data_IF_404464835971
#
_entry.id   IF_404464835971
#
_cell.length_a   1.000
_cell.length_b   1.000
_cell.length_c   1.000
_cell.angle_alpha   90.00
_cell.angle_beta   90.00
_cell.angle_gamma   90.00
#
_symmetry.space_group_name_H-M   'P 1'
#
loop_
_entity.id
_entity.type
_entity.pdbx_description
1 polymer ?
#
# COMPACT_ATOMS: atom_id res chain seq x y z
N UNK A 1 6.25 -3.34 -14.30
CA UNK A 1 7.69 -3.33 -14.15
C UNK A 1 8.92 -2.84 -15.04
N UNK A 2 9.55 -2.20 -15.23
CA UNK A 2 10.17 -1.36 -13.60
C UNK A 2 9.53 -0.89 -12.99
N UNK A 3 9.65 -0.90 -11.51
CA UNK A 3 8.51 0.11 -10.14
C UNK A 3 9.52 1.22 -10.42
N UNK A 4 9.15 2.61 -10.58
CA UNK A 4 9.33 3.98 -10.82
C UNK A 4 9.27 4.62 -9.64
N UNK A 5 9.75 4.70 -8.70
CA UNK A 5 10.00 5.36 -7.53
C UNK A 5 10.03 6.89 -7.64
N UNK A 6 9.79 7.54 -8.53
CA UNK A 6 9.85 9.08 -9.08
C UNK A 6 8.00 9.17 -9.23
N UNK A 7 8.06 8.64 -10.60
CA UNK A 7 6.51 8.87 -10.73
C UNK A 7 5.25 8.25 -9.76
N UNK A 8 5.41 7.17 -8.97
CA UNK A 8 4.69 6.89 -7.94
C UNK A 8 4.70 7.46 -6.66
N UNK A 9 6.48 8.43 -6.26
CA UNK A 9 5.65 9.93 -5.38
C UNK A 9 5.16 11.13 -5.88
N UNK A 10 5.74 11.01 -7.44
CA UNK A 10 4.66 12.69 -7.80
C UNK A 10 2.74 12.15 -7.61
N UNK A 11 2.59 10.44 -8.06
CA UNK A 11 1.20 10.34 -7.56
C UNK A 11 0.65 10.53 -6.06
N UNK A 12 1.54 10.62 -5.74
CA UNK A 12 1.18 10.36 -4.40
C UNK A 12 0.82 11.80 -3.19
N UNK A 13 -0.01 12.47 -3.34
CA UNK A 13 -0.44 13.29 -2.29
C UNK A 13 0.70 13.81 -1.25
N UNK A 14 0.88 14.75 -0.79
CA UNK A 14 1.67 15.43 0.23
C UNK A 14 0.60 15.21 1.75
N UNK A 15 0.08 15.31 1.55
CA UNK A 15 -0.98 14.94 2.75
C UNK A 15 -1.76 13.85 3.23
N UNK A 16 -0.78 13.07 2.39
CA UNK A 16 -1.33 11.52 2.76
C UNK A 16 -0.64 10.99 4.03
N UNK A 17 -1.48 10.39 5.38
CA UNK A 17 -1.01 9.83 6.38
C UNK A 17 -1.00 8.67 6.50
N UNK A 18 -1.66 7.63 5.42
CA UNK A 18 -2.61 6.15 5.78
C UNK A 18 -2.39 5.79 4.12
N UNK A 19 -1.93 5.00 3.34
CA UNK A 19 -1.76 4.04 2.49
C UNK A 19 -2.09 2.73 2.74
N UNK A 20 -3.41 2.23 2.29
CA UNK A 20 -3.28 0.70 1.95
C UNK A 20 -2.81 0.11 0.59
N UNK A 21 -2.33 -0.87 0.70
CA UNK A 21 -1.69 -1.35 -0.50
C UNK A 21 -2.35 -2.64 -0.79
N UNK A 22 -2.94 -3.02 -1.93
CA UNK A 22 -3.85 -4.36 -1.48
C UNK A 22 -3.00 -5.20 -3.60
N UNK A 23 -2.72 -6.63 -2.55
CA UNK A 23 -2.18 -7.41 -3.39
C UNK A 23 -2.93 -8.78 -3.73
N UNK A 24 -2.69 -9.22 -4.94
CA UNK A 24 -4.24 -9.95 -5.79
C UNK A 24 -2.91 -11.02 -5.45
N UNK A 25 -2.30 -11.69 -4.66
CA UNK A 25 -1.39 -13.01 -4.55
C UNK A 25 -1.34 -12.86 -3.21
N UNK A 26 -0.71 -14.67 -2.89
CA UNK A 26 -0.37 -14.45 -1.44
C UNK A 26 0.97 -15.63 -1.52
N UNK A 27 2.12 -15.31 -0.77
CA UNK A 27 2.97 -15.11 -1.05
C UNK A 27 3.33 -16.28 0.35
N UNK A 28 3.17 -17.05 0.84
CA UNK A 28 3.30 -17.90 2.13
C UNK A 28 4.90 -17.68 2.37
N UNK A 29 4.82 -17.54 3.95
CA UNK A 29 6.19 -17.08 4.21
C UNK A 29 7.25 -16.19 4.34
N UNK A 30 6.58 -15.08 3.05
CA UNK A 30 7.48 -13.43 2.82
C UNK A 30 6.67 -12.53 4.06
N UNK A 31 7.44 -11.66 4.24
CA UNK A 31 7.60 -10.35 5.51
C UNK A 31 6.59 -9.46 4.72
N UNK A 32 5.90 -9.56 3.35
CA UNK A 32 5.02 -9.05 3.13
C UNK A 32 4.54 -9.68 1.64
N UNK A 33 3.55 -8.51 0.93
CA UNK A 33 3.12 -9.05 -0.46
C UNK A 33 3.88 -8.44 -1.67
N UNK A 34 4.40 -8.55 -3.15
CA UNK A 34 5.40 -8.14 -3.72
C UNK A 34 4.91 -6.57 -3.64
N UNK A 35 3.57 -6.11 -4.12
CA UNK A 35 3.38 -4.62 -4.18
C UNK A 35 3.80 -3.57 -2.93
N UNK A 36 3.25 -4.41 -1.81
CA UNK A 36 3.39 -3.54 -0.49
C UNK A 36 4.83 -3.47 -0.39
N UNK A 37 5.98 -4.48 -0.75
CA UNK A 37 6.76 -4.35 0.09
C UNK A 37 7.35 -3.51 -1.09
N UNK A 38 7.49 -3.17 -2.46
CA UNK A 38 8.34 -2.59 -3.17
C UNK A 38 7.73 -0.93 -2.60
N UNK A 39 6.27 -0.63 -2.21
CA UNK A 39 5.37 0.41 -1.37
C UNK A 39 6.34 0.85 -0.66
N UNK A 40 6.51 0.06 0.46
CA UNK A 40 7.38 0.09 1.50
C UNK A 40 9.05 0.81 1.33
N UNK A 41 9.59 -0.26 0.70
CA UNK A 41 10.84 0.15 -0.05
C UNK A 41 11.08 1.69 -0.77
N UNK A 42 10.44 2.20 -1.68
CA UNK A 42 9.74 3.47 -2.59
C UNK A 42 9.71 4.47 -1.39
N UNK A 43 8.55 4.12 -0.08
CA UNK A 43 8.31 5.72 0.69
C UNK A 43 10.18 5.35 1.83
N UNK A 44 10.75 4.10 1.62
CA UNK A 44 12.10 4.17 2.77
C UNK A 44 13.04 5.10 1.66
N UNK A 45 13.05 4.62 0.51
CA UNK A 45 14.66 5.50 -0.17
C UNK A 45 14.20 6.56 -0.24
N UNK A 46 12.62 7.19 -0.55
CA UNK A 46 12.51 8.43 -0.31
C UNK A 46 12.88 9.25 0.56
N UNK A 47 13.31 8.56 1.81
CA UNK A 47 13.57 9.36 2.91
C UNK A 47 14.67 10.93 3.38
N UNK A 48 15.57 11.08 2.61
CA UNK A 48 15.81 12.11 2.16
C UNK A 48 15.06 13.37 2.00
N UNK A 49 13.92 13.27 1.64
CA UNK A 49 13.62 14.80 0.84
C UNK A 49 12.52 15.39 1.14
N UNK A 50 11.22 14.72 1.71
CA UNK A 50 9.86 14.62 1.75
C UNK A 50 8.91 14.28 3.37
N UNK A 51 8.26 15.36 3.16
CA UNK A 51 7.11 14.91 4.52
C UNK A 51 6.32 13.65 4.75
N UNK A 52 6.52 13.10 3.96
CA UNK A 52 5.79 11.63 3.57
C UNK A 52 6.67 10.45 4.81
N UNK A 53 7.38 10.97 5.36
CA UNK A 53 7.75 10.33 6.08
C UNK A 53 7.39 9.94 7.49
N UNK A 54 6.19 9.94 7.48
CA UNK A 54 4.92 9.45 8.54
C UNK A 54 3.81 8.88 7.77
N UNK A 55 4.29 8.20 6.63
CA UNK A 55 2.62 7.62 5.99
C UNK A 55 2.76 6.19 6.85
N UNK A 56 1.87 5.94 7.00
CA UNK A 56 1.57 4.39 7.84
C UNK A 56 0.89 3.75 6.49
N UNK A 57 1.63 2.41 6.57
CA UNK A 57 1.52 1.44 5.30
C UNK A 57 0.68 0.23 5.32
N UNK A 58 -0.56 0.13 5.40
CA UNK A 58 -1.29 -1.12 5.84
C UNK A 58 -1.52 -2.43 4.21
N UNK A 59 -0.99 -3.47 4.79
CA UNK A 59 -0.97 -4.17 3.46
C UNK A 59 -2.43 -5.13 3.37
N UNK A 60 -2.89 -5.14 2.87
CA UNK A 60 -4.26 -6.15 2.42
C UNK A 60 -4.14 -7.53 1.19
N UNK A 61 -4.79 -8.13 1.10
CA UNK A 61 -4.70 -9.24 -0.24
C UNK A 61 -6.86 -9.33 -0.04
N UNK A 62 -6.55 -9.46 -1.57
CA UNK A 62 -8.33 -9.84 -2.26
C UNK A 62 -8.54 -10.68 -3.63
N UNK A 63 -9.04 -11.55 -3.66
CA UNK A 63 -9.56 -11.55 -5.44
C UNK A 63 -8.53 -12.82 -5.63
N UNK A 64 -8.03 -13.60 -4.45
CA UNK A 64 -7.61 -14.82 -4.41
C UNK A 64 -8.42 -15.63 -4.64
N UNK A 65 -8.27 -16.63 -5.97
CA UNK A 65 -9.08 -17.74 -6.22
C UNK A 65 -10.37 -17.07 -6.85
N UNK A 66 -10.63 -15.77 -7.54
CA UNK A 66 -11.50 -15.44 -8.39
C UNK A 66 -12.57 -15.26 -7.13
N UNK A 67 -12.57 -14.79 -6.02
CA UNK A 67 -13.13 -14.63 -4.76
C UNK A 67 -13.53 -12.92 -5.15
N UNK A 68 -14.43 -12.76 -5.27
CA UNK A 68 -15.35 -11.61 -5.19
C UNK A 68 -14.66 -10.14 -4.90
N UNK A 69 -14.93 -8.88 -5.11
CA UNK A 69 -13.91 -8.08 -4.41
C UNK A 69 -14.97 -7.08 -4.60
N UNK A 70 -15.73 -6.71 -3.68
CA UNK A 70 -17.42 -5.80 -3.67
C UNK A 70 -17.15 -4.25 -3.82
N UNK A 71 -17.66 -3.57 -3.34
CA UNK A 71 -17.86 -2.39 -2.75
C UNK A 71 -17.92 -1.83 -1.56
N UNK A 72 -18.41 -3.20 -0.91
CA UNK A 72 -18.63 -2.91 0.90
C UNK A 72 -17.09 -3.94 1.32
N UNK A 73 -16.58 -4.65 0.40
CA UNK A 73 -15.19 -4.89 0.83
C UNK A 73 -14.38 -3.76 0.55
N UNK A 74 -14.32 -2.67 -0.27
CA UNK A 74 -13.39 -1.53 -0.43
C UNK A 74 -13.85 -0.68 0.73
N UNK A 75 -15.16 -0.55 1.29
CA UNK A 75 -15.43 0.44 2.52
C UNK A 75 -14.61 0.36 3.54
N UNK A 76 -14.68 -1.16 3.77
CA UNK A 76 -14.01 -1.38 5.09
C UNK A 76 -12.33 -1.58 4.88
N UNK A 77 -12.18 -1.42 4.21
CA UNK A 77 -10.26 -0.88 3.36
C UNK A 77 -10.29 0.23 4.02
N UNK A 78 -11.00 1.08 3.34
CA UNK A 78 -11.17 2.77 4.29
C UNK A 78 -11.10 2.27 5.52
N UNK A 79 -12.22 2.16 6.43
CA UNK A 79 -12.63 2.07 7.36
C UNK A 79 -11.36 1.73 8.52
N UNK A 80 -10.75 0.30 7.87
CA UNK A 80 -9.69 0.13 8.76
C UNK A 80 -8.43 1.35 8.60
N UNK A 81 -7.96 2.07 7.28
CA UNK A 81 -7.45 3.18 7.34
C UNK A 81 -7.56 4.31 8.54
N UNK A 82 -8.60 4.45 8.87
CA UNK A 82 -9.24 5.35 9.90
C UNK A 82 -8.83 4.60 11.74
N UNK A 83 -9.01 3.18 11.61
CA UNK A 83 -8.61 2.69 12.76
C UNK A 83 -7.00 2.48 13.54
N UNK A 84 -6.16 2.53 12.45
CA UNK A 84 -4.93 2.05 12.59
C UNK A 84 -3.88 3.44 12.24
N UNK A 85 -3.72 3.83 13.08
CA UNK A 85 -2.47 5.42 13.07
C UNK A 85 -1.60 4.83 13.71
#
# INVERSE_FOLDING_TARGET
RPFSIEHFLQALPSSTKVLAVLDRTKEPGSAGEPLYLDVVAALNESRGNDKRKSTCVIGGRYGLSSKEFTPAMVKGIFEEMICEP
#
